data_IF_152553915550
#
_entry.id   IF_152553915550
#
_cell.length_a   1.000
_cell.length_b   1.000
_cell.length_c   1.000
_cell.angle_alpha   90.00
_cell.angle_beta   90.00
_cell.angle_gamma   90.00
#
_symmetry.space_group_name_H-M   'P 1'
#
loop_
_entity.id
_entity.type
_entity.pdbx_description
1 polymer ?
#
# COMPACT_ATOMS: atom_id res chain seq x y z
N UNK A 1 16.00 -41.40 18.96
CA UNK A 1 16.24 -39.85 19.60
C UNK A 1 15.75 -39.58 21.17
N UNK A 2 16.74 -39.36 21.46
CA UNK A 2 16.78 -38.79 22.93
C UNK A 2 15.46 -37.39 22.98
N UNK A 3 15.34 -37.43 24.40
CA UNK A 3 13.88 -36.94 24.92
C UNK A 3 13.55 -35.48 24.73
N UNK A 4 15.49 -35.21 24.70
CA UNK A 4 15.42 -33.30 24.75
C UNK A 4 15.34 -32.83 23.12
N UNK A 5 15.96 -33.90 22.52
CA UNK A 5 16.36 -32.93 21.07
C UNK A 5 14.83 -33.55 20.30
N UNK A 6 14.17 -34.25 20.96
CA UNK A 6 12.43 -34.37 20.13
C UNK A 6 11.75 -33.21 20.79
N UNK A 7 11.84 -32.63 21.41
CA UNK A 7 11.01 -31.18 22.43
C UNK A 7 11.72 -30.13 21.92
N UNK A 8 13.04 -30.20 21.60
CA UNK A 8 13.34 -28.95 20.69
C UNK A 8 13.47 -28.88 19.19
N UNK A 9 12.76 -29.75 18.66
CA UNK A 9 12.67 -30.29 17.32
C UNK A 9 11.07 -29.46 17.57
N UNK A 10 10.17 -30.07 17.94
CA UNK A 10 8.57 -29.66 18.55
C UNK A 10 8.23 -28.12 18.81
N UNK A 11 9.87 -27.79 19.02
CA UNK A 11 9.36 -26.44 19.64
C UNK A 11 9.92 -25.49 18.77
N UNK A 12 10.68 -25.75 17.79
CA UNK A 12 11.15 -25.34 16.61
C UNK A 12 10.45 -25.29 15.37
N UNK A 13 9.70 -26.31 15.25
CA UNK A 13 8.39 -26.28 14.27
C UNK A 13 6.87 -25.59 14.80
N UNK A 14 7.04 -25.49 15.69
CA UNK A 14 5.90 -24.53 16.51
C UNK A 14 6.00 -22.89 15.92
N UNK A 15 7.37 -22.47 16.25
CA UNK A 15 8.05 -21.31 16.12
C UNK A 15 8.36 -21.37 14.50
N UNK A 16 8.45 -22.15 13.45
CA UNK A 16 8.51 -21.94 12.24
C UNK A 16 6.97 -21.41 11.63
N UNK A 17 5.86 -22.37 12.08
CA UNK A 17 4.55 -22.12 11.74
C UNK A 17 4.34 -21.01 12.30
N UNK A 18 4.76 -19.95 13.22
CA UNK A 18 4.47 -19.13 14.18
C UNK A 18 4.87 -17.88 12.71
N UNK A 19 6.16 -17.93 12.62
CA UNK A 19 6.96 -17.80 11.23
C UNK A 19 6.13 -17.28 9.81
N UNK A 20 5.88 -18.48 9.68
CA UNK A 20 5.00 -19.04 8.37
C UNK A 20 3.69 -17.81 7.93
N UNK A 21 2.80 -17.98 9.60
CA UNK A 21 1.94 -17.26 9.42
C UNK A 21 2.02 -15.73 9.56
N UNK A 22 2.56 -15.17 10.12
CA UNK A 22 3.19 -13.79 10.54
C UNK A 22 3.13 -13.40 8.97
N UNK A 23 4.82 -13.66 8.38
CA UNK A 23 5.14 -13.66 6.53
C UNK A 23 3.49 -13.45 5.97
N UNK A 24 2.83 -14.43 5.81
CA UNK A 24 1.85 -14.85 5.13
C UNK A 24 0.43 -13.54 5.76
N UNK A 25 0.63 -13.04 6.47
CA UNK A 25 -0.30 -11.95 6.79
C UNK A 25 0.78 -10.75 6.49
N UNK A 26 1.84 -10.36 6.49
CA UNK A 26 2.50 -9.71 6.34
C UNK A 26 2.84 -9.69 4.29
N UNK A 27 2.87 -10.36 3.68
CA UNK A 27 1.84 -10.05 2.37
C UNK A 27 1.10 -9.82 1.93
N UNK A 28 0.17 -10.50 2.71
CA UNK A 28 -0.87 -9.85 2.24
C UNK A 28 -1.54 -9.25 1.93
N UNK A 29 -1.05 -7.95 3.59
CA UNK A 29 -1.32 -6.56 3.66
C UNK A 29 0.17 -5.77 3.00
N UNK A 30 0.53 -5.91 2.72
CA UNK A 30 1.68 -5.19 1.71
C UNK A 30 0.57 -5.16 0.65
N UNK A 31 0.37 -6.34 -0.11
CA UNK A 31 -0.60 -6.09 -1.26
C UNK A 31 -1.87 -5.19 -1.39
N UNK A 32 -2.34 -5.64 -0.09
CA UNK A 32 -3.57 -4.44 -0.03
C UNK A 32 -2.96 -2.69 0.10
N UNK A 33 -2.06 -2.60 0.93
CA UNK A 33 -0.97 -1.52 1.03
C UNK A 33 -0.56 -0.64 -0.47
N UNK A 34 0.14 -1.61 -1.09
CA UNK A 34 0.24 -0.91 -2.60
C UNK A 34 -1.34 -0.19 -3.25
N UNK A 35 -2.38 -1.17 -2.98
CA UNK A 35 -3.67 -0.24 -3.52
C UNK A 35 -4.02 0.90 -2.95
N UNK A 36 -3.87 0.50 -2.01
CA UNK A 36 -4.30 1.73 -0.73
C UNK A 36 -3.65 3.03 -1.26
N UNK A 37 -2.57 2.59 -1.53
CA UNK A 37 -1.54 3.85 -1.51
C UNK A 37 -1.72 4.08 -3.57
N UNK A 38 -1.69 3.63 -4.18
CA UNK A 38 -2.01 4.21 -5.35
C UNK A 38 -3.44 5.00 -5.34
N UNK A 39 -4.79 4.79 -4.61
CA UNK A 39 -5.81 4.90 -4.97
C UNK A 39 -5.44 6.46 -3.92
N UNK A 40 -4.94 6.64 -2.96
CA UNK A 40 -4.88 7.58 -2.39
C UNK A 40 -4.18 8.84 -2.70
N UNK A 41 -2.74 8.05 -2.97
CA UNK A 41 -1.81 9.43 -3.06
C UNK A 41 -1.63 9.41 -5.11
N UNK A 42 -1.76 8.34 -6.16
CA UNK A 42 -1.66 8.24 -7.09
C UNK A 42 -2.69 9.03 -8.02
N UNK A 43 -3.82 8.64 -7.77
CA UNK A 43 -5.13 8.76 -8.47
C UNK A 43 -5.34 10.35 -8.29
N UNK A 44 -4.79 10.95 -6.86
CA UNK A 44 -5.47 12.28 -6.67
C UNK A 44 -4.53 12.95 -7.37
N UNK A 45 -3.42 12.58 -7.73
CA UNK A 45 -2.37 13.49 -7.97
C UNK A 45 -2.50 13.73 -10.00
N UNK A 46 -3.10 12.25 -10.51
CA UNK A 46 -3.38 12.35 -11.86
C UNK A 46 -4.83 13.44 -11.76
N UNK A 47 -5.82 13.19 -11.11
CA UNK A 47 -6.84 14.02 -11.22
C UNK A 47 -6.35 15.80 -11.29
N UNK A 48 -5.58 16.15 -10.33
CA UNK A 48 -4.90 17.30 -10.29
C UNK A 48 -4.18 18.07 -11.69
N UNK A 49 -3.82 17.01 -11.88
CA UNK A 49 -3.01 17.14 -13.10
C UNK A 49 -3.66 17.62 -14.37
N UNK A 50 -5.28 17.01 -14.78
CA UNK A 50 -6.01 17.22 -15.53
C UNK A 50 -7.05 18.58 -15.02
N UNK A 51 -7.76 18.73 -13.45
CA UNK A 51 -8.35 20.00 -12.87
C UNK A 51 -7.57 20.62 -12.94
N UNK A 52 -6.67 21.35 -12.69
CA UNK A 52 -5.45 22.52 -12.82
C UNK A 52 -5.23 23.05 -13.61
N UNK A 53 -4.83 22.01 -14.95
CA UNK A 53 -4.74 23.24 -15.94
C UNK A 53 -6.80 23.71 -16.65
N UNK A 54 -7.13 23.01 -16.63
CA UNK A 54 -8.66 23.28 -16.99
C UNK A 54 -9.06 24.44 -16.20
N UNK A 55 -8.87 24.35 -14.71
CA UNK A 55 -9.19 25.27 -14.37
C UNK A 55 -8.55 27.08 -14.02
N UNK A 56 -7.27 27.15 -14.45
CA UNK A 56 -6.43 27.75 -15.07
C UNK A 56 -6.47 28.31 -16.45
N UNK A 57 -6.82 27.74 -17.08
CA UNK A 57 -8.01 28.22 -18.44
C UNK A 57 -9.09 28.74 -18.58
N UNK A 58 -10.04 28.09 -17.95
CA UNK A 58 -11.26 29.04 -17.62
C UNK A 58 -11.18 30.77 -17.04
N UNK A 59 -10.33 30.13 -16.07
CA UNK A 59 -9.40 31.30 -15.01
C UNK A 59 -8.95 32.49 -15.96
N UNK A 60 -8.42 32.48 -16.43
CA UNK A 60 -7.54 33.30 -17.52
C UNK A 60 -8.48 33.69 -18.42
N UNK A 61 -9.43 32.85 -19.00
CA UNK A 61 -10.53 33.24 -20.04
C UNK A 61 -11.64 34.36 -19.44
N UNK A 62 -11.69 34.18 -18.41
CA UNK A 62 -12.94 34.76 -17.48
C UNK A 62 -12.00 37.03 -16.96
N UNK A 63 -11.03 36.18 -16.90
CA UNK A 63 -9.81 37.20 -16.62
C UNK A 63 -9.58 38.71 -18.13
N UNK A 64 -9.26 37.62 -19.13
CA UNK A 64 -9.22 38.39 -20.37
C UNK A 64 -11.01 39.10 -20.86
N UNK A 65 -11.91 38.66 -20.30
CA UNK A 65 -13.41 38.91 -20.86
C UNK A 65 -13.51 40.16 -19.92
N UNK A 66 -12.65 40.40 -18.80
CA UNK A 66 -12.79 41.94 -17.80
C UNK A 66 -12.06 42.62 -18.19
N UNK A 67 -11.11 42.58 -18.87
CA UNK A 67 -9.90 43.86 -19.31
C UNK A 67 -9.68 43.67 -20.89
#
# INVERSE_FOLDING_TARGET
MDEETQKRLNSQEAKLDAIFKSVEKTRKYFLWIIWITVLAVVIPLIGLAFVVPKFLSSFMGAYQGLI
#
